data_IF_599919801882
#
_entry.id   IF_599919801882
#
_cell.length_a   1.000
_cell.length_b   1.000
_cell.length_c   1.000
_cell.angle_alpha   90.00
_cell.angle_beta   90.00
_cell.angle_gamma   90.00
#
_symmetry.space_group_name_H-M   'P 1'
#
loop_
_entity.id
_entity.type
_entity.pdbx_description
1 polymer ?
#
# COMPACT_ATOMS: atom_id res chain seq x y z
N UNK A 1 25.53 -11.34 -13.12
CA UNK A 1 24.79 -10.76 -12.33
C UNK A 1 23.36 -10.33 -12.23
N UNK A 2 22.19 -10.42 -11.81
CA UNK A 2 20.95 -10.05 -12.04
C UNK A 2 21.00 -8.44 -11.61
N UNK A 3 19.89 -7.55 -12.31
CA UNK A 3 19.55 -6.15 -11.88
C UNK A 3 19.21 -6.37 -10.68
N UNK A 4 18.39 -7.27 -10.13
CA UNK A 4 17.99 -7.50 -8.52
C UNK A 4 18.97 -7.49 -7.79
N UNK A 5 19.72 -8.31 -8.08
CA UNK A 5 21.09 -8.73 -6.96
C UNK A 5 21.85 -7.01 -6.88
N UNK A 6 22.14 -6.51 -8.27
CA UNK A 6 23.40 -5.52 -8.21
C UNK A 6 22.33 -3.93 -7.00
N UNK A 7 20.88 -4.07 -7.48
CA UNK A 7 20.17 -3.23 -6.47
C UNK A 7 20.12 -3.56 -5.07
N UNK A 8 20.11 -4.54 -4.75
CA UNK A 8 19.82 -5.29 -3.07
C UNK A 8 21.06 -5.34 -3.26
N UNK A 9 22.25 -5.20 -3.57
CA UNK A 9 23.72 -4.85 -2.69
C UNK A 9 24.28 -3.52 -2.73
N UNK A 10 23.66 -2.54 -3.60
CA UNK A 10 23.93 -1.39 -3.77
C UNK A 10 22.96 -0.45 -2.17
N UNK A 11 21.50 -1.13 -2.25
CA UNK A 11 20.82 -0.30 -0.81
C UNK A 11 21.07 -1.12 0.25
N UNK A 12 21.47 -2.31 0.59
CA UNK A 12 21.69 -2.92 1.64
C UNK A 12 20.63 -4.00 1.85
N UNK A 13 20.14 -4.66 2.90
CA UNK A 13 18.87 -5.34 2.68
C UNK A 13 17.53 -5.30 3.34
N UNK A 14 17.77 -3.98 3.03
CA UNK A 14 16.18 -3.55 3.39
C UNK A 14 15.36 -3.32 2.48
N UNK A 15 15.88 -3.71 1.24
CA UNK A 15 14.84 -3.48 -0.09
C UNK A 15 13.66 -4.50 0.20
N UNK A 16 12.27 -3.82 0.31
CA UNK A 16 11.30 -4.48 0.87
C UNK A 16 10.43 -5.64 -0.41
N UNK A 17 10.68 -4.94 -1.22
CA UNK A 17 10.35 -5.56 -2.90
C UNK A 17 11.17 -4.78 -4.20
N UNK A 18 11.72 -5.17 -4.98
CA UNK A 18 11.69 -4.72 -6.05
C UNK A 18 10.26 -4.93 -6.78
N UNK A 19 9.46 -3.79 -7.05
CA UNK A 19 8.38 -4.56 -8.43
C UNK A 19 8.95 -4.54 -9.47
N UNK A 20 7.57 -5.64 -10.35
CA UNK A 20 8.43 -5.86 -11.88
C UNK A 20 8.45 -4.71 -12.34
N UNK A 21 8.08 -3.57 -12.81
CA UNK A 21 8.46 -2.52 -13.56
C UNK A 21 9.95 -1.85 -13.12
N UNK A 22 9.94 -2.00 -12.00
CA UNK A 22 11.72 -1.62 -11.79
C UNK A 22 12.71 -2.44 -12.29
N UNK A 23 12.30 -3.55 -12.14
CA UNK A 23 12.97 -5.23 -12.28
C UNK A 23 13.19 -5.36 -13.95
N UNK A 24 12.35 -4.33 -14.64
CA UNK A 24 12.25 -4.26 -16.00
C UNK A 24 13.14 -2.76 -16.77
N UNK A 25 13.50 -2.53 -15.77
CA UNK A 25 14.52 -1.31 -16.10
C UNK A 25 16.12 -1.75 -16.36
N UNK A 26 16.25 -2.98 -16.95
CA UNK A 26 17.61 -3.68 -17.96
C UNK A 26 18.09 -2.70 -19.02
N UNK A 27 18.13 -1.18 -18.77
CA UNK A 27 18.33 -0.32 -20.18
C UNK A 27 19.01 0.60 -19.23
N UNK A 28 20.26 1.25 -19.77
CA UNK A 28 21.18 2.54 -19.62
C UNK A 28 19.54 3.47 -18.82
N UNK A 29 19.62 3.76 -17.41
CA UNK A 29 18.76 3.82 -16.66
C UNK A 29 19.65 5.46 -16.30
N UNK A 30 18.81 6.54 -16.87
CA UNK A 30 19.36 7.65 -16.75
C UNK A 30 18.49 8.46 -15.93
N UNK A 31 16.98 8.22 -15.40
CA UNK A 31 16.16 8.10 -14.84
C UNK A 31 16.33 7.48 -13.71
N UNK A 32 16.26 8.78 -12.15
CA UNK A 32 16.00 8.49 -10.83
C UNK A 32 14.77 7.29 -10.42
N UNK A 33 15.88 6.21 -9.84
CA UNK A 33 14.65 4.77 -9.13
C UNK A 33 14.59 5.23 -7.68
N UNK A 34 13.25 5.60 -7.46
CA UNK A 34 12.83 5.53 -6.01
C UNK A 34 12.27 4.42 -5.64
N UNK A 35 12.92 4.35 -4.07
CA UNK A 35 12.72 2.79 -3.63
C UNK A 35 12.35 3.28 -2.50
N UNK A 36 11.09 2.66 -1.63
CA UNK A 36 10.79 3.08 -0.50
C UNK A 36 10.32 1.86 0.38
N UNK A 37 10.56 1.66 1.69
CA UNK A 37 9.99 0.75 2.68
C UNK A 37 8.75 0.65 2.77
N UNK A 38 8.14 -0.55 3.71
CA UNK A 38 6.61 -0.51 3.95
C UNK A 38 6.63 0.58 4.90
N UNK A 39 7.45 1.06 6.07
CA UNK A 39 7.31 1.81 6.72
C UNK A 39 6.95 3.60 5.96
N UNK A 40 7.74 3.73 4.84
CA UNK A 40 8.22 4.65 4.18
C UNK A 40 6.55 4.95 3.20
N UNK A 41 5.90 3.63 2.85
CA UNK A 41 4.51 4.01 2.24
C UNK A 41 3.51 4.33 3.22
N UNK A 42 3.40 3.40 4.49
CA UNK A 42 2.72 3.55 5.64
C UNK A 42 2.19 5.08 6.22
N UNK A 43 3.65 5.59 5.92
CA UNK A 43 3.67 7.00 6.80
C UNK A 43 3.10 8.07 5.91
N UNK A 44 3.69 7.76 4.35
CA UNK A 44 3.22 8.49 3.22
C UNK A 44 1.85 8.38 3.03
N UNK A 45 0.70 7.62 3.45
CA UNK A 45 -0.45 7.01 3.05
C UNK A 45 -1.17 7.53 4.65
N UNK A 46 -1.15 7.34 5.64
CA UNK A 46 -1.75 7.98 6.95
C UNK A 46 -1.38 9.35 6.84
N UNK A 47 -0.02 10.16 6.12
CA UNK A 47 -0.17 11.59 6.22
C UNK A 47 -1.02 12.24 5.66
N UNK A 48 -1.32 11.67 4.12
CA UNK A 48 -1.80 11.66 3.07
C UNK A 48 -3.77 11.46 3.49
N UNK A 49 -3.93 11.01 4.95
CA UNK A 49 -5.35 10.97 5.58
C UNK A 49 -5.42 11.83 6.45
N UNK A 50 -4.37 12.42 6.87
CA UNK A 50 -4.14 13.75 8.03
C UNK A 50 -4.61 14.58 7.56
N UNK A 51 -4.22 14.87 5.99
CA UNK A 51 -4.22 15.95 5.63
C UNK A 51 -5.79 16.39 4.65
N UNK A 52 -6.59 15.31 4.59
CA UNK A 52 -8.13 15.60 4.39
C UNK A 52 -9.10 15.39 5.41
N UNK A 53 -8.53 14.61 6.87
CA UNK A 53 -9.17 14.51 7.50
C UNK A 53 -10.26 15.05 8.55
N UNK A 54 -9.44 16.91 8.32
CA UNK A 54 -10.56 17.78 9.16
C UNK A 54 -11.62 18.63 7.83
N UNK A 55 -11.68 18.20 6.79
CA UNK A 55 -12.30 18.15 5.97
C UNK A 55 -13.71 17.20 5.82
N UNK A 56 -13.11 16.06 6.68
CA UNK A 56 -14.74 15.28 6.54
C UNK A 56 -15.05 15.55 7.87
N UNK A 57 -16.28 14.82 7.72
CA UNK A 57 -17.36 14.97 8.36
C UNK A 57 -17.87 14.02 9.42
N UNK A 58 -17.41 12.64 9.15
CA UNK A 58 -18.42 11.45 9.27
C UNK A 58 -17.55 10.26 9.70
N UNK A 59 -18.24 9.55 10.57
CA UNK A 59 -17.60 8.20 11.22
C UNK A 59 -17.21 7.17 9.59
N UNK A 60 -18.11 7.21 8.80
CA UNK A 60 -18.16 6.74 7.53
C UNK A 60 -16.80 7.12 6.81
N UNK A 61 -16.50 8.28 6.79
CA UNK A 61 -15.01 8.69 5.79
C UNK A 61 -14.05 8.03 6.14
N UNK A 62 -14.09 8.04 7.71
CA UNK A 62 -12.95 7.43 8.34
C UNK A 62 -12.80 6.41 8.34
N UNK A 63 -14.03 5.70 8.01
CA UNK A 63 -13.79 3.97 8.15
C UNK A 63 -13.02 3.92 6.62
N UNK A 64 -13.74 4.73 5.77
CA UNK A 64 -13.49 4.34 4.20
C UNK A 64 -11.90 4.58 3.79
N UNK A 65 -11.61 5.61 4.65
CA UNK A 65 -10.04 6.07 4.70
C UNK A 65 -8.76 5.03 5.27
N UNK A 66 -9.65 4.50 6.59
CA UNK A 66 -8.96 3.64 6.89
C UNK A 66 -8.87 1.98 6.06
N UNK A 67 -9.73 2.00 5.36
CA UNK A 67 -9.75 0.99 4.31
C UNK A 67 -8.67 0.82 3.38
N UNK A 68 -8.86 2.29 2.86
CA UNK A 68 -7.93 2.44 1.78
C UNK A 68 -6.42 2.29 2.15
N UNK A 69 -5.97 2.52 3.52
CA UNK A 69 -4.85 2.65 4.18
C UNK A 69 -4.50 1.12 4.25
N UNK A 70 -5.56 -0.07 4.86
CA UNK A 70 -4.89 -1.11 5.29
C UNK A 70 -5.18 -1.86 3.74
N UNK A 71 -5.73 -1.53 2.78
CA UNK A 71 -6.07 -2.42 1.25
C UNK A 71 -4.30 -1.80 0.83
N UNK A 72 -3.76 -0.48 0.51
CA UNK A 72 -2.09 -0.40 0.35
C UNK A 72 -1.49 -1.00 1.08
N UNK A 73 -1.75 -0.85 2.37
CA UNK A 73 -0.96 -2.13 2.99
C UNK A 73 -0.96 -3.31 2.67
N UNK A 74 -1.96 -4.35 2.35
CA UNK A 74 -1.76 -5.58 2.15
C UNK A 74 -1.72 -5.98 0.38
N UNK A 75 -2.24 -4.76 0.21
CA UNK A 75 -1.56 -4.75 -1.78
C UNK A 75 0.37 -5.00 -2.02
N UNK A 76 0.51 -4.16 -1.19
CA UNK A 76 1.91 -4.23 -1.48
C UNK A 76 2.68 -5.63 -1.17
N UNK A 77 2.13 -6.52 -0.80
CA UNK A 77 2.65 -7.73 -0.69
C UNK A 77 1.24 -9.12 -0.95
N UNK A 78 0.37 -8.58 -1.85
CA UNK A 78 -0.60 -9.28 -2.10
C UNK A 78 -1.11 -8.68 -2.99
N UNK A 79 -0.63 -8.16 -4.32
CA UNK A 79 -1.11 -7.51 -5.61
C UNK A 79 -2.16 -8.20 -5.78
N UNK A 80 -3.10 -9.13 -5.84
CA UNK A 80 -3.97 -9.28 -6.45
C UNK A 80 -4.97 -10.07 -5.31
N UNK A 81 -5.06 -9.31 -4.21
CA UNK A 81 -6.15 -9.74 -3.54
C UNK A 81 -7.70 -8.74 -3.58
N UNK A 82 -8.55 -9.13 -3.65
CA UNK A 82 -9.86 -8.41 -3.76
C UNK A 82 -10.16 -7.79 -2.90
N UNK A 83 -11.01 -7.61 -2.74
CA UNK A 83 -11.48 -6.19 -1.23
C UNK A 83 -11.83 -7.37 0.19
N UNK A 84 -12.16 -8.70 -0.64
CA UNK A 84 -12.85 -9.40 0.19
C UNK A 84 -11.92 -9.99 0.89
N UNK A 85 -10.59 -10.34 0.03
CA UNK A 85 -9.76 -10.56 0.61
C UNK A 85 -8.48 -10.19 1.74
N UNK A 86 -8.39 -8.88 1.05
CA UNK A 86 -8.26 -7.93 2.35
C UNK A 86 -8.47 -7.41 3.39
N UNK A 87 -10.46 -7.48 3.04
CA UNK A 87 -11.16 -7.35 4.53
C UNK A 87 -10.80 -8.58 5.58
N UNK A 88 -10.42 -10.07 4.99
CA UNK A 88 -10.73 -11.11 5.94
C UNK A 88 -8.41 -11.06 6.32
N UNK A 89 -7.85 -10.46 5.80
CA UNK A 89 -6.82 -10.29 6.47
C UNK A 89 -6.52 -9.41 7.52
N UNK A 90 -7.67 -7.86 7.33
CA UNK A 90 -7.52 -6.83 8.24
C UNK A 90 -8.24 -6.91 9.20
N UNK A 91 -9.31 -7.27 9.37
CA UNK A 91 -10.50 -7.24 10.13
C UNK A 91 -10.60 -8.74 11.04
N UNK A 92 -11.20 -8.64 11.74
CA UNK A 92 -12.11 -10.09 12.23
C UNK A 92 -13.60 -10.46 11.83
N UNK A 93 -14.03 -9.40 11.44
CA UNK A 93 -15.59 -9.12 10.82
C UNK A 93 -15.29 -9.82 9.70
N UNK A 94 -16.33 -10.17 9.05
CA UNK A 94 -17.10 -10.75 8.18
C UNK A 94 -17.02 -9.59 6.89
N UNK A 95 -16.81 -9.61 5.13
CA UNK A 95 -16.80 -8.55 4.53
C UNK A 95 -18.03 -8.21 4.59
N UNK A 96 -19.30 -8.42 4.67
CA UNK A 96 -20.07 -8.24 4.75
C UNK A 96 -20.96 -7.30 5.18
N UNK A 97 -20.15 -7.43 6.88
CA UNK A 97 -20.40 -6.49 7.77
C UNK A 97 -19.38 -5.00 7.82
N UNK A 98 -18.21 -5.32 7.39
CA UNK A 98 -16.93 -4.68 6.90
C UNK A 98 -18.02 -3.45 6.11
N UNK A 99 -18.27 -4.11 5.21
CA UNK A 99 -18.75 -3.33 4.00
C UNK A 99 -20.40 -2.33 4.58
N UNK A 100 -20.76 -2.65 5.24
CA UNK A 100 -22.07 -2.36 6.24
C UNK A 100 -21.60 -0.48 6.80
N UNK A 101 -20.39 -1.00 7.20
CA UNK A 101 -19.80 0.66 7.74
C UNK A 101 -20.07 1.82 6.79
N UNK A 102 -20.22 2.28 5.19
CA UNK A 102 -19.94 2.78 4.42
C UNK A 102 -21.59 2.30 3.62
N UNK A 103 -22.00 1.11 3.82
CA UNK A 103 -23.86 1.59 3.01
C UNK A 103 -24.67 1.27 3.50
N UNK A 104 -25.54 1.99 3.21
CA UNK A 104 -26.90 2.69 3.77
C UNK A 104 -27.26 4.20 4.13
N UNK A 105 -27.16 5.33 2.87
CA UNK A 105 -27.21 6.54 3.04
C UNK A 105 -28.10 6.78 1.49
#
# INVERSE_FOLDING_TARGET
MTTTQEIARAIGFDVVKIGERAAQLAGDVHEPVYVWTREDISKAVNNGVDLVADELGDERDTDLMNMVVNAVMTLLENPHYTLDEVIQECYEEDPEEVRSWWSGW
#
